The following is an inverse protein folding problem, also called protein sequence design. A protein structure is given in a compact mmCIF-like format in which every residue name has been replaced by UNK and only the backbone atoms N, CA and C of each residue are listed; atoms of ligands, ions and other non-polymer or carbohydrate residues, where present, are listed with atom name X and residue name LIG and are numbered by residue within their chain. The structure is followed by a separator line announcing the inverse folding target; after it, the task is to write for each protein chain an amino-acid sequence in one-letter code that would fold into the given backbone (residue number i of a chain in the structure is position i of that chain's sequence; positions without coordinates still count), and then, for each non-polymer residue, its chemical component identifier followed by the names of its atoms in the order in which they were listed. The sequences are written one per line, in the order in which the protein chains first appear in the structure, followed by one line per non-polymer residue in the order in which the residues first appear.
data_IF_437473873570
#
_entry.id   IF_437473873570
#
_cell.length_a   1.000
_cell.length_b   1.000
_cell.length_c   1.000
_cell.angle_alpha   90.00
_cell.angle_beta   90.00
_cell.angle_gamma   90.00
#
_symmetry.space_group_name_H-M   'P 1'
#
loop_
_entity.id
_entity.type
_entity.pdbx_description
1 polymer ?
#
# COMPACT_ATOMS: atom_id res chain seq x y z
N UNK A 1 9.58 -26.51 14.94
CA UNK A 1 8.90 -26.74 16.43
C UNK A 1 8.45 -25.42 17.03
N UNK A 2 8.20 -24.57 16.53
CA UNK A 2 7.93 -23.31 17.96
C UNK A 2 6.55 -23.59 18.39
N UNK A 3 6.66 -23.27 20.01
CA UNK A 3 5.53 -23.32 21.13
C UNK A 3 5.36 -22.14 21.21
N UNK A 4 3.95 -21.86 20.71
CA UNK A 4 2.69 -20.30 20.77
C UNK A 4 2.83 -20.50 22.56
N UNK A 5 3.59 -20.04 23.52
CA UNK A 5 3.05 -19.09 24.75
C UNK A 5 1.93 -18.10 24.34
N UNK A 6 0.28 -18.79 24.95
CA UNK A 6 -0.13 -17.66 25.14
C UNK A 6 -0.83 -17.22 26.58
N UNK A 7 0.24 -15.98 26.38
CA UNK A 7 -0.02 -15.29 27.99
C UNK A 7 -1.99 -14.79 28.04
N UNK A 8 -2.27 -15.40 28.97
CA UNK A 8 -4.12 -14.93 29.55
C UNK A 8 -3.61 -13.92 30.65
N UNK A 9 -3.53 -12.25 30.75
CA UNK A 9 -3.37 -11.86 31.03
C UNK A 9 -5.25 -11.86 31.70
N UNK A 10 -5.27 -11.86 32.98
CA UNK A 10 -6.87 -11.70 33.67
C UNK A 10 -6.66 -10.17 34.37
N UNK A 11 -7.59 -9.59 33.44
CA UNK A 11 -8.41 -8.68 34.07
C UNK A 11 -9.00 -8.42 35.63
N UNK A 12 -8.86 -7.87 36.40
CA UNK A 12 -9.09 -7.50 38.02
C UNK A 12 -11.06 -7.12 37.87
N UNK A 13 -11.40 -7.93 38.84
CA UNK A 13 -12.52 -7.40 38.62
C UNK A 13 -13.34 -6.62 39.42
N UNK A 14 -13.80 -5.80 39.01
CA UNK A 14 -15.00 -5.66 40.37
C UNK A 14 -14.40 -4.45 41.77
N UNK A 15 -14.48 -3.51 41.83
CA UNK A 15 -14.35 -2.14 43.20
C UNK A 15 -15.71 -2.42 43.35
N UNK A 16 -16.45 -2.42 44.34
CA UNK A 16 -17.55 -2.15 45.03
C UNK A 16 -17.66 -0.20 45.25
N UNK A 17 -18.20 0.32 44.53
CA UNK A 17 -18.88 1.74 45.38
C UNK A 17 -20.04 1.77 45.69
N UNK A 18 -19.69 2.20 47.04
CA UNK A 18 -21.11 2.42 47.77
C UNK A 18 -22.16 3.69 47.55
N UNK A 19 -23.59 3.17 47.75
CA UNK A 19 -24.14 4.92 47.10
C UNK A 19 -24.27 5.05 48.74
N UNK A 20 -23.77 6.70 47.96
CA UNK A 20 -23.48 7.88 48.33
C UNK A 20 -25.54 8.74 48.69
N UNK A 21 -26.00 8.41 49.93
CA UNK A 21 -27.09 9.04 49.77
C UNK A 21 -27.12 10.76 49.32
N UNK A 22 -28.27 10.91 48.66
CA UNK A 22 -28.46 12.17 48.18
C UNK A 22 -29.38 12.86 48.89
N UNK A 23 -29.04 13.50 49.84
CA UNK A 23 -30.14 14.38 50.76
C UNK A 23 -31.11 15.42 49.33
N UNK A 24 -32.56 15.45 49.01
CA UNK A 24 -32.93 16.28 48.98
C UNK A 24 -33.28 17.47 49.39
N UNK A 25 -33.25 18.76 49.33
CA UNK A 25 -33.76 19.72 50.56
C UNK A 25 -35.37 19.56 49.38
N UNK A 26 -36.54 19.45 50.15
CA UNK A 26 -37.59 19.71 50.05
C UNK A 26 -38.12 21.46 50.36
N UNK A 27 -37.38 22.11 49.92
CA UNK A 27 -38.08 23.54 49.59
C UNK A 27 -39.06 24.07 48.95
N UNK A 28 -40.29 24.01 50.05
CA UNK A 28 -41.57 24.74 49.79
C UNK A 28 -41.67 26.30 49.41
N UNK A 29 -40.84 26.60 48.35
CA UNK A 29 -41.00 27.69 47.40
C UNK A 29 -42.12 28.37 46.56
N UNK A 30 -42.76 28.83 47.00
CA UNK A 30 -44.06 29.42 46.04
C UNK A 30 -43.32 31.11 45.57
N UNK A 31 -43.06 30.65 44.41
CA UNK A 31 -42.46 31.72 43.64
C UNK A 31 -42.75 31.81 41.81
N UNK A 32 -43.61 32.51 41.60
CA UNK A 32 -44.10 32.85 40.56
C UNK A 32 -43.57 32.76 39.44
N UNK A 33 -43.54 32.08 38.50
CA UNK A 33 -42.60 31.98 37.50
C UNK A 33 -43.71 32.06 36.17
N UNK A 34 -43.56 32.97 35.55
CA UNK A 34 -44.71 33.26 34.13
C UNK A 34 -44.19 32.19 33.07
N UNK A 35 -44.72 31.50 32.69
CA UNK A 35 -45.12 30.55 31.70
C UNK A 35 -44.63 31.59 30.55
N UNK A 36 -43.66 31.67 30.31
CA UNK A 36 -42.33 31.67 29.10
C UNK A 36 -42.85 30.31 28.32
N UNK A 37 -43.67 29.96 27.48
CA UNK A 37 -44.02 28.75 26.70
C UNK A 37 -42.59 27.79 26.13
N UNK A 38 -42.31 26.82 27.55
CA UNK A 38 -41.04 25.90 27.12
C UNK A 38 -41.68 25.01 26.20
N UNK A 39 -41.83 25.09 25.06
CA UNK A 39 -42.01 23.77 23.70
C UNK A 39 -41.27 23.01 24.49
N UNK A 40 -41.67 21.78 25.12
CA UNK A 40 -41.27 21.02 25.33
C UNK A 40 -40.72 19.66 24.39
N UNK A 41 -40.30 20.15 23.58
CA UNK A 41 -39.51 20.16 22.12
C UNK A 41 -37.59 19.10 23.47
N UNK A 42 -37.97 17.68 22.97
CA UNK A 42 -36.60 17.21 23.50
C UNK A 42 -35.42 17.20 22.60
N UNK A 43 -35.70 18.85 21.84
CA UNK A 43 -34.44 18.58 20.78
C UNK A 43 -33.76 19.67 22.08
N UNK A 44 -33.58 20.07 22.93
CA UNK A 44 -32.89 20.95 24.45
C UNK A 44 -31.63 20.04 24.67
N UNK A 45 -31.85 18.66 24.91
CA UNK A 45 -30.65 17.85 25.14
C UNK A 45 -30.64 17.29 24.37
N UNK A 46 -29.60 18.07 23.17
CA UNK A 46 -28.32 18.00 22.40
C UNK A 46 -26.80 18.09 23.24
N UNK A 47 -26.48 16.55 23.84
CA UNK A 47 -25.82 15.90 24.48
C UNK A 47 -24.81 16.31 22.87
N UNK A 48 -24.22 17.55 22.67
CA UNK A 48 -23.04 17.40 22.14
C UNK A 48 -21.60 16.82 22.64
N UNK A 49 -21.37 16.08 21.92
CA UNK A 49 -20.13 15.14 22.33
C UNK A 49 -18.78 15.71 22.64
N UNK A 50 -18.69 15.30 24.11
CA UNK A 50 -17.04 16.19 24.62
C UNK A 50 -16.31 16.87 23.73
N UNK A 51 -15.87 15.94 23.18
CA UNK A 51 -15.00 16.05 21.74
C UNK A 51 -15.39 17.30 20.93
N UNK A 52 -16.58 17.43 20.84
CA UNK A 52 -16.90 18.54 19.46
C UNK A 52 -16.70 19.98 20.19
N UNK A 53 -17.33 19.85 21.26
CA UNK A 53 -17.14 20.98 22.34
C UNK A 53 -15.67 21.70 22.85
N UNK A 54 -14.90 20.29 23.04
CA UNK A 54 -13.37 20.61 23.22
C UNK A 54 -12.97 21.23 21.89
N UNK A 55 -13.14 20.95 20.26
CA UNK A 55 -12.85 21.30 19.52
C UNK A 55 -13.10 22.80 18.90
N UNK A 56 -14.89 22.91 19.66
CA UNK A 56 -14.77 24.27 19.05
C UNK A 56 -14.06 25.47 19.73
N UNK A 57 -13.79 24.74 21.16
CA UNK A 57 -12.88 25.79 21.92
C UNK A 57 -11.49 25.95 21.85
N UNK A 58 -11.39 25.22 21.45
CA UNK A 58 -9.54 24.56 20.66
C UNK A 58 -8.90 26.04 20.21
N UNK A 59 -8.01 26.41 20.45
CA UNK A 59 -7.00 27.51 19.98
C UNK A 59 -6.73 27.59 18.15
N UNK A 60 -7.17 28.37 17.25
CA UNK A 60 -6.58 28.62 15.72
C UNK A 60 -5.34 27.66 15.56
N UNK A 61 -4.10 27.81 17.03
CA UNK A 61 -3.10 26.80 16.24
C UNK A 61 -3.15 25.56 16.67
N UNK A 62 -4.14 25.23 17.64
CA UNK A 62 -4.30 23.49 18.23
C UNK A 62 -5.18 23.21 17.53
N UNK A 63 -5.73 23.71 16.29
CA UNK A 63 -6.66 23.05 15.41
C UNK A 63 -5.54 22.70 13.80
N UNK A 64 -4.75 24.09 13.58
CA UNK A 64 -3.87 23.77 12.82
C UNK A 64 -2.81 22.62 13.34
N UNK A 65 -2.21 22.24 14.44
CA UNK A 65 -1.13 20.95 15.14
C UNK A 65 -2.45 19.85 14.35
N UNK A 66 -3.35 19.49 14.71
CA UNK A 66 -4.06 18.52 14.93
C UNK A 66 -4.20 18.28 13.27
N UNK A 67 -4.68 19.25 12.24
CA UNK A 67 -4.74 19.03 11.02
C UNK A 67 -3.33 18.85 10.06
N UNK A 68 -2.31 19.24 10.84
CA UNK A 68 -0.55 18.40 10.22
C UNK A 68 -0.61 17.35 10.88
N UNK A 69 -0.65 16.84 11.89
CA UNK A 69 -0.61 15.77 12.87
C UNK A 69 -1.85 14.32 11.68
N UNK A 70 -2.62 14.81 11.08
CA UNK A 70 -3.54 14.11 10.68
C UNK A 70 -3.11 13.85 9.14
N UNK A 71 -2.31 14.80 8.34
CA UNK A 71 -1.74 15.14 7.06
C UNK A 71 -0.75 14.12 7.22
N UNK A 72 0.12 14.12 8.17
CA UNK A 72 1.54 12.97 8.02
C UNK A 72 1.14 11.80 8.43
N UNK A 73 0.20 11.55 9.01
CA UNK A 73 -0.60 10.56 9.33
C UNK A 73 -1.40 10.01 8.30
N UNK A 74 -1.81 10.47 7.38
CA UNK A 74 -2.36 10.29 6.07
C UNK A 74 -1.60 9.56 4.99
N UNK A 75 -0.52 10.87 4.67
CA UNK A 75 0.83 10.69 4.51
C UNK A 75 1.49 9.07 4.39
N UNK A 76 1.84 9.16 5.79
CA UNK A 76 2.38 7.57 5.93
C UNK A 76 1.44 6.57 5.59
N UNK A 77 0.33 6.58 5.93
CA UNK A 77 -0.73 5.49 5.39
C UNK A 77 -0.64 5.27 3.89
N UNK A 78 -0.45 6.15 3.16
CA UNK A 78 -0.53 6.26 1.81
C UNK A 78 0.88 5.96 1.40
N UNK A 79 1.80 6.24 1.81
CA UNK A 79 3.31 6.13 1.30
C UNK A 79 3.41 4.08 1.41
N UNK A 80 2.85 3.74 2.87
CA UNK A 80 3.16 2.50 2.87
C UNK A 80 1.79 1.74 2.02
N UNK A 81 0.54 2.15 1.88
CA UNK A 81 -0.24 1.52 0.80
C UNK A 81 0.44 1.48 -0.67
N UNK A 82 0.81 2.69 -1.02
CA UNK A 82 1.76 2.57 -1.86
C UNK A 82 2.91 1.92 -2.18
N UNK A 83 3.33 1.17 -1.37
CA UNK A 83 4.57 0.96 -1.65
C UNK A 83 4.44 -1.14 -1.51
N UNK A 84 2.88 -1.18 -0.62
CA UNK A 84 2.70 -2.45 -0.35
C UNK A 84 1.57 -2.84 -2.16
N UNK A 85 1.19 -1.84 -2.59
CA UNK A 85 0.58 -2.20 -3.82
C UNK A 85 0.84 -1.91 -5.24
N UNK A 86 2.36 -1.60 -5.07
CA UNK A 86 3.35 -1.88 -6.25
C UNK A 86 5.05 -2.58 -5.69
N UNK A 87 4.76 -3.16 -4.67
CA UNK A 87 5.18 -4.55 -4.39
C UNK A 87 5.29 -5.82 -5.36
N UNK A 88 5.78 -6.69 -6.31
CA UNK A 88 5.86 -7.83 -6.81
C UNK A 88 6.89 -8.60 -6.79
N UNK A 89 7.18 -10.00 -6.58
CA UNK A 89 8.05 -10.70 -6.73
C UNK A 89 7.55 -11.80 -6.99
N UNK A 90 8.52 -12.55 -7.80
CA UNK A 90 8.64 -14.27 -8.21
C UNK A 90 9.86 -14.97 -7.67
N UNK A 91 9.42 -15.89 -7.31
CA UNK A 91 10.66 -16.74 -6.54
C UNK A 91 10.29 -18.35 -7.53
N UNK A 92 11.35 -18.56 -8.02
CA UNK A 92 11.54 -19.96 -8.50
C UNK A 92 12.39 -20.76 -7.90
N UNK A 93 12.28 -21.42 -6.74
CA UNK A 93 12.91 -22.36 -6.26
C UNK A 93 12.51 -24.07 -6.33
N UNK A 94 13.93 -24.60 -7.32
CA UNK A 94 13.45 -26.16 -7.61
C UNK A 94 14.86 -26.56 -6.85
N UNK A 95 14.74 -27.62 -6.21
CA UNK A 95 14.96 -28.88 -6.26
C UNK A 95 15.51 -30.37 -6.35
N UNK A 96 16.09 -31.16 -6.48
CA UNK A 96 16.58 -32.60 -7.20
C UNK A 96 15.53 -32.94 -7.92
N UNK A 97 14.11 -32.87 -7.97
CA UNK A 97 13.07 -33.41 -8.74
C UNK A 97 11.58 -32.49 -8.76
N UNK A 98 11.95 -31.88 -7.88
CA UNK A 98 10.71 -30.53 -8.26
C UNK A 98 11.00 -29.12 -7.73
N UNK A 99 10.09 -28.37 -8.35
CA UNK A 99 10.38 -26.96 -8.65
C UNK A 99 9.05 -26.53 -7.91
N UNK A 100 9.60 -25.46 -7.09
CA UNK A 100 8.30 -24.59 -6.83
C UNK A 100 8.57 -22.97 -7.35
N UNK A 101 7.24 -22.84 -7.81
CA UNK A 101 7.09 -21.28 -8.29
C UNK A 101 6.06 -20.55 -7.60
N UNK A 102 6.32 -19.61 -7.11
CA UNK A 102 5.97 -18.79 -6.33
C UNK A 102 5.91 -17.21 -6.47
N UNK A 103 4.50 -16.62 -6.96
CA UNK A 103 4.52 -15.54 -7.56
C UNK A 103 3.63 -14.62 -6.17
N UNK A 104 3.89 -12.99 -6.25
CA UNK A 104 3.52 -12.12 -5.48
C UNK A 104 3.15 -11.21 -6.48
N UNK A 105 1.74 -11.29 -7.27
CA UNK A 105 1.68 -9.97 -8.23
C UNK A 105 1.53 -8.84 -7.81
N UNK A 106 1.58 -7.91 -8.77
CA UNK A 106 0.96 -6.43 -7.91
C UNK A 106 -0.01 -6.08 -7.61
N UNK A 107 -0.50 -5.70 -6.70
CA UNK A 107 -1.44 -5.30 -5.38
C UNK A 107 -2.00 -6.23 -4.67
N UNK A 108 -3.57 -6.48 -4.70
CA UNK A 108 -3.87 -7.36 -3.14
C UNK A 108 -4.28 -8.44 -3.08
N UNK A 109 -4.17 -9.15 -4.48
CA UNK A 109 -4.09 -10.90 -4.78
C UNK A 109 -2.77 -11.61 -3.81
N UNK A 110 -3.59 -12.21 -3.62
CA UNK A 110 -2.37 -13.19 -2.37
C UNK A 110 -1.35 -13.43 -3.37
N UNK A 111 -0.52 -14.03 -2.85
CA UNK A 111 0.62 -14.54 -2.73
C UNK A 111 0.03 -16.57 -3.89
N UNK A 112 0.87 -16.89 -4.97
CA UNK A 112 0.21 -17.73 -5.71
C UNK A 112 1.54 -18.85 -5.55
N UNK A 113 1.10 -20.26 -5.43
CA UNK A 113 2.22 -21.13 -5.27
C UNK A 113 1.81 -22.05 -6.31
N UNK A 114 2.82 -22.51 -7.13
CA UNK A 114 2.61 -24.05 -7.86
C UNK A 114 3.94 -24.73 -7.72
N UNK A 115 3.70 -25.79 -7.54
CA UNK A 115 4.37 -26.96 -7.46
C UNK A 115 4.83 -27.38 -8.65
N UNK A 116 5.78 -27.98 -9.47
CA UNK A 116 6.20 -28.75 -10.76
C UNK A 116 7.38 -29.46 -10.59
N UNK A 117 7.10 -30.94 -11.02
CA UNK A 117 8.60 -31.46 -11.36
C UNK A 117 9.68 -31.13 -12.33
N UNK A 118 10.55 -31.43 -12.22
CA UNK A 118 11.50 -30.84 -12.94
C UNK A 118 11.53 -31.40 -14.25
N UNK A 119 10.60 -32.61 -15.12
CA UNK A 119 10.86 -32.65 -16.46
C UNK A 119 10.03 -32.08 -16.98
N UNK A 120 9.23 -31.29 -16.73
CA UNK A 120 8.55 -30.23 -16.94
C UNK A 120 8.89 -29.24 -17.76
N UNK A 121 10.08 -28.38 -16.77
CA UNK A 121 10.72 -27.54 -17.39
C UNK A 121 11.63 -27.93 -18.21
N UNK A 122 11.11 -27.22 -19.99
CA UNK A 122 11.65 -27.68 -21.18
C UNK A 122 12.65 -26.93 -21.31
N UNK A 123 12.52 -25.73 -21.55
CA UNK A 123 13.78 -24.75 -21.91
C UNK A 123 13.60 -23.67 -20.96
N UNK A 124 14.67 -22.05 -21.47
CA UNK A 124 14.65 -21.10 -21.45
C UNK A 124 15.22 -20.15 -22.56
N UNK A 125 15.02 -19.10 -22.39
CA UNK A 125 15.18 -18.33 -23.40
C UNK A 125 15.35 -16.80 -22.95
N UNK A 126 16.27 -16.52 -23.63
CA UNK A 126 16.54 -14.50 -23.34
C UNK A 126 15.91 -14.19 -24.66
N UNK A 127 14.72 -12.95 -24.24
CA UNK A 127 14.36 -12.25 -25.39
C UNK A 127 14.63 -10.97 -24.61
N UNK A 128 14.27 -10.07 -25.79
CA UNK A 128 13.87 -8.49 -26.15
C UNK A 128 11.80 -8.96 -25.57
N UNK A 129 11.67 -7.45 -24.49
CA UNK A 129 10.12 -7.55 -24.57
C UNK A 129 10.04 -5.81 -24.10
N UNK A 130 8.82 -4.82 -24.78
CA UNK A 130 8.42 -3.54 -24.77
C UNK A 130 8.74 -3.15 -23.86
N UNK A 131 8.22 -2.04 -23.22
CA UNK A 131 8.21 -1.54 -21.96
C UNK A 131 6.67 -1.52 -21.46
N UNK A 132 5.43 -2.31 -22.08
CA UNK A 132 4.51 -2.64 -21.72
C UNK A 132 4.34 -3.77 -21.23
N UNK A 133 5.36 -5.01 -21.88
CA UNK A 133 5.91 -6.36 -21.45
C UNK A 133 5.44 -7.37 -22.45
N UNK A 134 5.23 -6.37 -24.00
CA UNK A 134 5.17 -7.48 -25.40
C UNK A 134 5.87 -7.91 -25.62
N UNK A 135 6.11 -9.03 -25.78
CA UNK A 135 7.27 -9.75 -26.66
C UNK A 135 7.17 -9.28 -27.83
N UNK A 136 9.03 -9.19 -28.25
CA UNK A 136 9.35 -9.04 -29.48
C UNK A 136 10.32 -9.92 -30.05
N UNK A 137 9.84 -10.46 -31.07
CA UNK A 137 10.09 -11.49 -31.94
C UNK A 137 11.70 -11.77 -31.16
N UNK A 138 12.17 -13.17 -30.96
CA UNK A 138 13.32 -13.40 -30.32
C UNK A 138 14.36 -13.40 -31.76
N UNK A 139 15.28 -12.91 -31.26
CA UNK A 139 16.47 -12.68 -32.13
C UNK A 139 16.86 -14.12 -31.83
N UNK A 140 16.87 -15.23 -33.00
CA UNK A 140 17.14 -16.39 -32.95
C UNK A 140 18.65 -16.68 -32.76
N UNK A 141 19.36 -16.18 -32.77
CA UNK A 141 21.24 -15.72 -32.48
C UNK A 141 21.55 -14.42 -31.07
N UNK A 142 21.44 -15.60 -30.25
CA UNK A 142 22.31 -14.84 -28.53
C UNK A 142 23.49 -14.85 -29.27
N UNK A 143 24.20 -15.27 -30.45
CA UNK A 143 25.27 -14.94 -30.76
C UNK A 143 26.17 -13.80 -31.26
N UNK A 144 24.79 -13.00 -31.82
CA UNK A 144 24.89 -11.44 -32.03
C UNK A 144 25.31 -10.89 -30.76
N UNK A 145 25.20 -11.36 -29.39
CA UNK A 145 25.38 -10.55 -28.15
C UNK A 145 26.53 -11.04 -27.98
N UNK A 146 27.33 -12.02 -28.48
CA UNK A 146 29.20 -11.61 -28.06
C UNK A 146 29.29 -10.45 -28.58
N UNK A 147 29.81 -10.09 -27.21
CA UNK A 147 30.41 -8.29 -27.17
C UNK A 147 31.41 -8.96 -27.87
N UNK A 148 31.85 -8.09 -29.77
CA UNK A 148 32.26 -8.59 -30.76
C UNK A 148 34.25 -8.04 -30.22
N UNK A 149 34.74 -8.96 -29.82
CA UNK A 149 35.69 -8.72 -29.34
C UNK A 149 36.75 -8.28 -29.74
N UNK A 150 36.86 -6.87 -28.88
CA UNK A 150 37.56 -5.66 -29.66
C UNK A 150 38.69 -6.17 -29.72
N UNK A 151 39.06 -6.70 -31.21
CA UNK A 151 41.08 -6.63 -31.06
C UNK A 151 41.38 -5.29 -30.99
N UNK A 152 41.78 -5.51 -29.95
CA UNK A 152 42.47 -3.89 -29.95
C UNK A 152 43.48 -4.19 -28.63
N UNK A 153 44.18 -4.20 -28.62
CA UNK A 153 45.16 -4.03 -27.22
C UNK A 153 45.46 -2.68 -27.09
N UNK A 154 44.37 -2.27 -26.68
CA UNK A 154 44.42 -0.79 -25.87
C UNK A 154 44.66 -1.36 -24.18
N UNK A 155 45.25 -1.16 -22.81
CA UNK A 155 45.55 -1.63 -21.61
C UNK A 155 44.33 -0.98 -20.80
N UNK A 156 43.99 0.51 -21.35
CA UNK A 156 42.81 1.29 -20.50
C UNK A 156 41.31 0.50 -20.94
N UNK A 157 40.79 -0.28 -20.58
CA UNK A 157 39.52 -0.92 -20.78
C UNK A 157 39.24 -0.57 -19.97
N UNK A 158 38.66 1.07 -20.24
CA UNK A 158 37.18 1.38 -19.62
C UNK A 158 35.86 0.26 -18.81
N UNK A 159 36.08 0.21 -17.78
CA UNK A 159 35.01 -0.97 -17.22
C UNK A 159 33.41 -0.49 -18.37
N UNK A 160 33.39 -1.44 -19.11
CA UNK A 160 32.03 -0.59 -19.73
C UNK A 160 30.89 -0.97 -18.94
N UNK A 161 30.54 -0.11 -18.73
CA UNK A 161 29.44 0.33 -17.07
C UNK A 161 28.41 -1.13 -18.08
N UNK A 162 27.78 -2.01 -16.36
CA UNK A 162 26.87 -2.60 -17.09
C UNK A 162 25.73 -1.95 -17.24
N UNK A 163 25.23 -1.76 -18.64
CA UNK A 163 24.52 -0.97 -18.91
C UNK A 163 23.17 -1.44 -18.50
N UNK A 164 22.60 -0.91 -18.00
CA UNK A 164 21.40 -0.55 -17.34
C UNK A 164 20.00 0.02 -17.77
N UNK A 165 19.32 -0.37 -19.38
CA UNK A 165 18.95 0.57 -20.00
C UNK A 165 18.01 -0.42 -20.75
N UNK A 166 16.91 0.29 -21.87
CA UNK A 166 16.23 0.12 -22.82
C UNK A 166 17.19 -0.20 -24.02
N UNK A 167 17.33 -0.85 -24.86
CA UNK A 167 18.00 -1.21 -26.01
C UNK A 167 17.92 0.40 -27.12
N UNK A 168 18.35 0.68 -27.87
CA UNK A 168 18.39 1.68 -28.97
C UNK A 168 16.91 1.80 -29.51
N UNK A 169 16.14 0.68 -29.26
CA UNK A 169 14.87 0.63 -29.64
C UNK A 169 13.46 0.44 -28.96
N UNK A 170 13.93 1.01 -27.12
CA UNK A 170 13.18 0.78 -26.46
C UNK A 170 13.10 -0.56 -25.72
N UNK A 171 13.68 -1.82 -26.01
CA UNK A 171 13.30 -3.12 -25.35
C UNK A 171 14.26 -3.04 -24.14
N UNK A 172 14.15 -4.35 -23.19
CA UNK A 172 14.53 -4.23 -22.59
C UNK A 172 14.49 -5.99 -22.34
N UNK A 173 16.32 -6.33 -22.23
CA UNK A 173 16.39 -7.78 -22.02
C UNK A 173 15.60 -8.64 -20.99
N UNK A 174 15.06 -9.97 -20.91
CA UNK A 174 14.28 -10.51 -20.51
C UNK A 174 14.52 -12.16 -20.62
N UNK A 175 13.98 -12.69 -20.31
CA UNK A 175 13.77 -14.56 -20.13
C UNK A 175 12.27 -14.75 -20.49
N UNK A 176 11.71 -16.03 -20.85
CA UNK A 176 11.11 -16.50 -20.85
C UNK A 176 11.29 -17.98 -20.36
N UNK A 177 10.93 -18.95 -19.33
CA UNK A 177 10.81 -20.18 -19.06
C UNK A 177 9.75 -20.56 -19.70
N UNK A 178 9.63 -22.02 -20.47
CA UNK A 178 8.86 -22.89 -21.14
C UNK A 178 8.74 -24.04 -20.29
N UNK A 179 7.87 -24.20 -20.05
CA UNK A 179 6.82 -25.31 -19.45
C UNK A 179 5.91 -26.27 -20.13
N UNK A 180 6.38 -27.82 -20.12
CA UNK A 180 5.32 -28.88 -20.32
C UNK A 180 4.17 -28.52 -19.68
N UNK A 181 2.81 -28.75 -20.12
CA UNK A 181 1.70 -29.39 -19.27
C UNK A 181 2.12 -30.93 -19.14
N UNK A 182 1.83 -31.56 -18.07
CA UNK A 182 1.57 -32.95 -17.71
C UNK A 182 0.46 -33.37 -18.81
N UNK A 183 0.31 -33.80 -19.90
CA UNK A 183 -0.63 -34.72 -20.69
C UNK A 183 -1.21 -35.97 -19.99
N UNK A 184 -2.79 -35.78 -19.47
CA UNK A 184 -3.28 -36.70 -18.58
C UNK A 184 -3.49 -38.25 -19.02
N UNK A 185 -2.61 -38.48 -20.47
CA UNK A 185 -2.20 -39.61 -20.79
C UNK A 185 -1.21 -40.32 -19.90
N UNK A 186 -0.38 -39.41 -19.08
CA UNK A 186 0.54 -40.26 -18.39
C UNK A 186 0.30 -40.36 -16.84
N UNK A 187 -0.85 -39.95 -16.75
CA UNK A 187 -1.57 -40.01 -15.08
C UNK A 187 -2.33 -41.70 -15.39
N UNK A 188 -2.81 -42.03 -16.16
CA UNK A 188 -3.38 -43.34 -16.46
C UNK A 188 -2.78 -44.24 -16.64
N UNK A 189 -1.51 -43.70 -17.04
CA UNK A 189 -0.44 -44.90 -16.79
C UNK A 189 0.10 -45.58 -15.55
N UNK A 190 0.25 -44.94 -14.81
CA UNK A 190 0.72 -44.82 -13.39
C UNK A 190 -0.36 -45.70 -12.35
N UNK A 191 -1.82 -45.61 -12.58
CA UNK A 191 -2.62 -46.03 -12.11
C UNK A 191 -2.78 -47.25 -12.32
N UNK A 192 -2.33 -48.07 -13.40
CA UNK A 192 -2.40 -48.96 -14.12
C UNK A 192 -2.34 -50.53 -13.60
N UNK A 193 -1.55 -50.48 -12.17
CA UNK A 193 -0.45 -51.99 -11.94
C UNK A 193 -1.35 -52.25 -10.69
N UNK A 194 -2.21 -51.30 -10.28
CA UNK A 194 -2.51 -52.39 -8.72
C UNK A 194 -3.57 -53.12 -8.92
N UNK A 195 -3.33 -54.19 -9.08
CA UNK A 195 -4.35 -55.93 -8.84
C UNK A 195 -5.58 -56.10 -8.43
N UNK A 196 -6.52 -56.23 -9.43
CA UNK A 196 -8.48 -56.45 -9.25
C UNK A 196 -8.68 -57.11 -8.17
N UNK A 197 -8.97 -56.57 -6.96
CA UNK A 197 -9.51 -56.79 -5.93
C UNK A 197 -9.92 -56.51 -4.94
N UNK A 198 -11.50 -56.24 -5.35
CA UNK A 198 -12.67 -55.88 -4.28
C UNK A 198 -12.86 -54.10 -4.28
N UNK A 199 -14.05 -53.85 -4.97
CA UNK A 199 -15.07 -53.21 -5.07
C UNK A 199 -15.33 -52.13 -4.12
N UNK A 200 -14.61 -51.28 -3.24
CA UNK A 200 -15.35 -50.57 -2.47
C UNK A 200 -15.54 -49.03 -3.34
N UNK A 201 -16.71 -48.58 -3.13
CA UNK A 201 -17.49 -47.17 -3.67
C UNK A 201 -16.74 -45.74 -3.10
N UNK A 202 -15.35 -45.73 -3.24
CA UNK A 202 -14.78 -44.01 -2.47
C UNK A 202 -14.66 -43.28 -3.08
N UNK A 203 -16.14 -42.37 -2.59
CA UNK A 203 -15.80 -40.88 -2.92
C UNK A 203 -14.95 -40.32 -3.83
N UNK A 204 -15.59 -39.73 -5.38
CA UNK A 204 -14.91 -38.89 -6.15
C UNK A 204 -14.48 -37.66 -5.12
N UNK A 205 -13.50 -37.90 -4.23
CA UNK A 205 -12.63 -36.94 -3.93
C UNK A 205 -12.02 -35.66 -5.32
N UNK A 206 -13.09 -34.76 -5.41
CA UNK A 206 -12.37 -34.29 -6.48
C UNK A 206 -10.56 -33.94 -6.62
N UNK A 207 -10.57 -34.86 -7.56
CA UNK A 207 -8.75 -34.39 -7.63
C UNK A 207 -8.51 -33.10 -7.72
N UNK A 208 -7.83 -32.08 -7.22
CA UNK A 208 -7.56 -30.67 -7.32
C UNK A 208 -6.85 -30.47 -8.18
N UNK A 209 -7.58 -30.06 -9.08
CA UNK A 209 -7.57 -29.61 -10.40
C UNK A 209 -5.81 -28.90 -10.66
N UNK A 210 -4.92 -29.65 -11.31
CA UNK A 210 -3.83 -29.33 -11.53
C UNK A 210 -2.70 -27.79 -10.75
N UNK A 211 -1.91 -28.67 -9.85
CA UNK A 211 -1.40 -26.83 -9.25
C UNK A 211 -1.09 -26.21 -10.16
N UNK A 212 -1.06 -25.97 -11.52
CA UNK A 212 -0.98 -24.90 -12.09
C UNK A 212 -2.02 -23.89 -12.63
N UNK A 213 -3.68 -24.58 -12.65
CA UNK A 213 -4.60 -23.54 -12.72
C UNK A 213 -4.40 -22.51 -12.03
N UNK A 214 -4.42 -22.19 -10.93
CA UNK A 214 -3.78 -21.16 -10.08
C UNK A 214 -2.86 -20.30 -10.48
N UNK A 215 -1.87 -20.90 -11.58
CA UNK A 215 -1.34 -19.45 -12.14
C UNK A 215 -1.58 -19.58 -13.74
N UNK A 216 -2.36 -20.40 -13.99
CA UNK A 216 -2.84 -19.81 -15.62
C UNK A 216 -2.87 -18.93 -15.62
N UNK A 217 -3.38 -17.71 -15.05
CA UNK A 217 -3.69 -16.34 -15.30
C UNK A 217 -2.22 -15.54 -15.73
N UNK A 218 -1.00 -15.85 -15.26
CA UNK A 218 -0.06 -14.88 -15.33
C UNK A 218 0.95 -16.02 -16.31
N UNK A 219 0.30 -16.84 -16.45
CA UNK A 219 1.14 -17.50 -17.98
C UNK A 219 0.43 -17.70 -19.93
N UNK A 220 1.36 -17.28 -20.71
CA UNK A 220 1.06 -17.49 -21.83
C UNK A 220 0.67 -18.98 -22.54
N UNK A 221 -0.17 -19.19 -22.67
CA UNK A 221 -0.55 -20.40 -24.27
C UNK A 221 0.79 -20.38 -24.91
N UNK A 222 1.57 -21.16 -25.19
CA UNK A 222 2.72 -21.63 -25.92
C UNK A 222 2.79 -21.68 -27.16
N UNK A 223 3.04 -21.51 -28.17
CA UNK A 223 2.47 -22.20 -29.55
C UNK A 223 2.44 -23.49 -29.50
N UNK A 224 2.77 -24.33 -28.84
CA UNK A 224 2.64 -25.78 -28.65
C UNK A 224 1.65 -25.61 -27.80
N UNK A 225 0.48 -26.69 -28.61
CA UNK A 225 -0.50 -27.13 -27.46
C UNK A 225 -0.67 -27.49 -26.32
N UNK A 226 0.66 -27.82 -25.65
CA UNK A 226 0.96 -28.28 -24.63
C UNK A 226 1.84 -27.98 -24.11
N UNK A 227 2.32 -26.33 -24.03
CA UNK A 227 3.37 -25.64 -23.37
C UNK A 227 3.03 -24.86 -22.40
N UNK A 228 3.09 -23.78 -21.69
CA UNK A 228 3.02 -22.98 -20.56
C UNK A 228 4.48 -22.24 -20.64
N UNK A 229 4.13 -20.70 -21.11
CA UNK A 229 5.06 -19.62 -20.89
C UNK A 229 5.34 -18.85 -19.66
N UNK A 230 6.02 -19.19 -19.18
CA UNK A 230 6.11 -18.31 -17.97
C UNK A 230 6.85 -17.30 -18.28
N UNK A 231 6.30 -15.53 -17.97
CA UNK A 231 7.01 -14.36 -18.37
C UNK A 231 7.36 -14.10 -17.01
N UNK A 232 8.84 -14.31 -16.45
CA UNK A 232 9.67 -13.22 -14.90
C UNK A 232 9.43 -11.67 -15.21
N UNK A 233 9.43 -11.22 -16.77
CA UNK A 233 9.60 -9.48 -16.83
C UNK A 233 8.76 -8.93 -15.79
N UNK A 234 7.94 -8.77 -15.52
CA UNK A 234 6.69 -7.97 -15.26
C UNK A 234 7.52 -6.63 -13.74
N UNK A 235 8.43 -7.48 -13.29
CA UNK A 235 9.14 -6.53 -11.83
C UNK A 235 10.62 -6.45 -12.29
N UNK A 236 11.06 -6.21 -13.39
CA UNK A 236 12.80 -5.91 -13.47
C UNK A 236 13.02 -4.95 -14.58
N UNK A 237 12.85 -3.63 -14.82
CA UNK A 237 12.94 -2.93 -15.21
C UNK A 237 14.41 -2.36 -14.93
N UNK A 238 15.60 -2.83 -15.98
CA UNK A 238 17.09 -2.30 -15.40
C UNK A 238 17.64 -3.20 -15.24
N UNK A 239 17.38 -4.94 -15.66
CA UNK A 239 18.32 -5.87 -15.72
C UNK A 239 19.65 -6.04 -16.59
N UNK A 240 20.80 -5.85 -16.15
CA UNK A 240 21.51 -5.88 -17.16
C UNK A 240 21.67 -7.36 -18.33
N UNK A 241 21.70 -7.17 -18.91
CA UNK A 241 22.10 -8.47 -20.16
C UNK A 241 22.74 -9.43 -19.80
N UNK A 242 23.94 -9.02 -19.07
CA UNK A 242 24.95 -10.42 -18.46
C UNK A 242 23.67 -10.98 -17.55
N UNK A 243 22.79 -10.59 -16.44
CA UNK A 243 22.48 -11.15 -15.43
C UNK A 243 21.43 -11.83 -16.39
N UNK A 244 20.45 -11.62 -16.78
CA UNK A 244 19.72 -12.21 -17.87
C UNK A 244 20.41 -13.95 -18.54
N UNK A 245 21.69 -13.50 -19.21
CA UNK A 245 22.12 -14.70 -19.72
C UNK A 245 22.60 -15.66 -18.75
N UNK A 246 22.73 -15.31 -17.40
CA UNK A 246 23.58 -16.40 -16.25
C UNK A 246 22.16 -16.64 -15.69
N UNK A 247 20.99 -16.10 -15.81
CA UNK A 247 20.27 -16.62 -15.12
C UNK A 247 19.55 -17.67 -15.76
N UNK A 248 19.67 -17.93 -17.45
CA UNK A 248 19.15 -18.70 -18.66
C UNK A 248 20.25 -19.48 -18.84
N UNK A 249 21.53 -19.42 -18.47
CA UNK A 249 22.51 -20.78 -18.24
C UNK A 249 22.28 -21.34 -16.73
N UNK A 250 22.07 -20.88 -15.84
CA UNK A 250 21.41 -21.13 -14.43
C UNK A 250 20.28 -22.22 -14.70
N UNK A 251 19.35 -21.78 -15.30
CA UNK A 251 18.00 -22.57 -15.95
C UNK A 251 18.38 -23.72 -16.47
N UNK A 252 19.20 -23.62 -17.95
CA UNK A 252 19.85 -24.60 -18.88
C UNK A 252 20.46 -25.66 -18.22
N UNK A 253 21.85 -25.50 -17.41
CA UNK A 253 22.47 -26.26 -16.62
C UNK A 253 21.98 -26.82 -15.85
N UNK A 254 20.40 -26.39 -14.61
CA UNK A 254 19.38 -27.33 -14.21
C UNK A 254 18.83 -27.72 -14.55
N UNK A 255 18.02 -27.85 -15.86
CA UNK A 255 17.42 -28.68 -17.06
C UNK A 255 18.34 -29.90 -17.30
N UNK A 256 19.76 -29.33 -17.81
CA UNK A 256 20.46 -30.69 -18.24
C UNK A 256 21.31 -31.25 -17.49
N UNK A 257 20.47 -31.47 -15.97
CA UNK A 257 21.00 -32.66 -14.86
C UNK A 257 22.52 -31.97 -14.36
N UNK A 258 23.37 -30.47 -14.87
CA UNK A 258 24.39 -30.47 -14.48
C UNK A 258 24.00 -29.60 -12.89
N UNK A 259 23.07 -29.16 -12.53
CA UNK A 259 22.55 -28.36 -11.01
C UNK A 259 21.59 -29.42 -10.63
N UNK A 260 21.61 -29.80 -9.24
CA UNK A 260 20.94 -30.16 -8.27
C UNK A 260 19.77 -29.24 -7.51
N UNK A 261 19.99 -27.88 -7.65
CA UNK A 261 19.32 -26.91 -6.70
C UNK A 261 19.67 -25.73 -7.76
N UNK A 262 18.13 -24.98 -7.69
CA UNK A 262 18.09 -23.69 -8.57
C UNK A 262 17.17 -22.73 -8.09
N UNK A 263 17.52 -21.65 -7.70
CA UNK A 263 16.75 -20.41 -7.07
C UNK A 263 17.24 -19.55 -7.77
N UNK A 264 15.75 -18.78 -8.18
CA UNK A 264 15.68 -17.36 -9.00
C UNK A 264 14.93 -16.80 -8.08
N UNK A 265 15.18 -15.70 -7.83
CA UNK A 265 14.23 -14.36 -6.83
C UNK A 265 14.66 -13.15 -7.71
N UNK A 266 13.35 -12.89 -7.92
CA UNK A 266 13.12 -11.57 -8.64
C UNK A 266 12.09 -10.65 -7.74
N UNK A 267 12.35 -9.35 -7.43
CA UNK A 267 11.50 -8.19 -7.16
C UNK A 267 11.70 -7.53 -7.67
N UNK A 268 10.09 -6.50 -7.75
CA UNK A 268 9.95 -4.90 -8.30
C UNK A 268 10.87 -4.13 -7.45
N UNK A 269 11.73 -3.57 -8.03
CA UNK A 269 12.49 -2.22 -7.01
C UNK A 269 11.19 -1.46 -6.09
N UNK A 270 11.29 -0.99 -4.96
CA UNK A 270 10.04 -0.08 -4.29
C UNK A 270 10.26 0.53 -4.84
N UNK A 271 8.92 1.47 -5.72
CA UNK A 271 8.52 2.61 -5.75
C UNK A 271 8.95 4.27 -5.22
N UNK A 272 9.83 4.68 -5.87
CA UNK A 272 10.69 5.65 -4.58
C UNK A 272 9.44 7.16 -4.32
N UNK A 273 8.45 7.23 -4.73
CA UNK A 273 7.37 8.11 -4.34
C UNK A 273 6.79 7.39 -2.91
N UNK A 274 6.46 6.13 -3.11
CA UNK A 274 5.89 5.59 -1.72
C UNK A 274 7.14 5.70 -1.09
N UNK A 275 8.61 5.22 -1.02
CA UNK A 275 9.87 5.66 -0.13
C UNK A 275 9.39 6.99 0.80
N UNK A 276 9.54 8.08 -0.45
CA UNK A 276 9.28 9.08 0.03
C UNK A 276 8.46 10.02 0.83
N UNK A 277 7.21 9.48 0.25
CA UNK A 277 5.51 9.95 1.10
C UNK A 277 5.57 8.95 2.18
N UNK A 278 6.30 7.86 2.49
CA UNK A 278 6.61 7.60 3.97
C UNK A 278 7.77 8.45 4.78
N UNK A 279 8.51 8.56 4.69
CA UNK A 279 9.74 9.03 5.16
C UNK A 279 9.01 10.22 5.55
N UNK A 280 8.92 11.34 4.50
CA UNK A 280 7.97 12.84 4.74
C UNK A 280 7.01 12.44 6.05
N UNK A 281 5.79 11.75 5.68
CA UNK A 281 4.97 11.46 6.76
C UNK A 281 5.46 10.96 8.15
N UNK A 282 6.32 10.52 8.25
CA UNK A 282 6.93 9.81 9.67
C UNK A 282 7.57 10.90 10.46
N UNK A 283 8.70 11.45 9.21
CA UNK A 283 9.08 12.82 9.67
C UNK A 283 8.50 13.91 10.55
N UNK A 284 7.12 14.26 9.54
CA UNK A 284 6.32 15.19 9.90
C UNK A 284 5.40 14.99 11.00
N UNK A 285 5.19 13.47 11.27
CA UNK A 285 4.81 12.96 12.89
C UNK A 285 5.43 13.00 13.68
N UNK A 286 7.14 12.95 13.52
CA UNK A 286 8.08 13.12 14.62
C UNK A 286 7.73 14.72 15.03
N UNK A 287 8.41 15.40 14.10
CA UNK A 287 7.73 16.74 14.29
C UNK A 287 6.88 17.35 14.46
N UNK A 288 5.24 17.04 14.38
CA UNK A 288 4.52 17.33 15.03
C UNK A 288 4.12 17.09 16.61
N UNK A 289 4.76 15.92 16.90
CA UNK A 289 4.69 15.42 17.98
C UNK A 289 5.61 16.58 19.15
N UNK A 290 6.68 16.70 18.38
CA UNK A 290 7.61 17.49 19.16
C UNK A 290 7.33 19.06 19.45
N UNK A 291 6.82 19.69 18.44
CA UNK A 291 6.58 21.00 18.31
C UNK A 291 4.94 21.17 19.35
N UNK A 292 4.10 19.96 19.30
CA UNK A 292 2.88 19.45 19.89
C UNK A 292 3.02 19.67 21.62
N UNK A 293 4.12 18.96 22.30
CA UNK A 293 4.93 18.92 23.94
C UNK A 293 5.46 20.48 23.87
N UNK A 294 5.75 21.47 23.20
CA UNK A 294 6.06 22.43 23.75
C UNK A 294 5.16 23.74 23.79
N UNK A 295 3.74 23.51 22.93
CA UNK A 295 3.12 24.53 23.13
C UNK A 295 1.89 24.89 24.09
N UNK A 296 1.70 23.27 25.02
CA UNK A 296 0.76 23.72 26.22
C UNK A 296 0.95 24.28 27.16
N UNK A 297 2.55 24.42 27.58
CA UNK A 297 3.18 25.23 28.38
C UNK A 297 2.65 26.36 28.99
N UNK A 298 2.69 27.30 27.79
CA UNK A 298 2.11 28.95 28.17
C UNK A 298 1.38 29.03 28.34
N UNK A 299 0.72 28.56 27.95
CA UNK A 299 -1.12 28.88 28.68
C UNK A 299 -1.88 28.40 29.99
N UNK A 300 -0.94 28.22 30.62
CA UNK A 300 -0.33 27.98 31.85
C UNK A 300 -0.38 30.03 32.67
N UNK A 301 0.20 30.60 32.15
CA UNK A 301 0.05 31.96 32.75
C UNK A 301 -0.80 33.14 32.31
N UNK A 302 -1.51 32.50 31.11
CA UNK A 302 -2.87 33.40 31.10
C UNK A 302 -3.80 33.40 32.40
N UNK A 303 -3.97 35.04 33.06
CA UNK A 303 -4.74 35.00 34.09
C UNK A 303 -6.46 34.07 33.53
N UNK A 304 -6.63 33.11 34.28
CA UNK A 304 -7.79 32.33 34.09
C UNK A 304 -9.01 33.90 34.41
N UNK A 305 -9.54 33.97 32.95
CA UNK A 305 -10.67 35.13 32.98
C UNK A 305 -11.95 34.54 33.78
N UNK A 306 -12.08 35.47 35.02
CA UNK A 306 -12.79 34.74 36.53
C UNK A 306 -14.35 34.50 35.64
N UNK A 307 -14.47 33.32 35.78
CA UNK A 307 -15.74 32.89 34.99
C UNK A 307 -16.70 33.31 36.36
N UNK A 308 -17.13 34.75 36.13
CA UNK A 308 -17.82 35.15 36.72
C UNK A 308 -19.29 34.52 37.14
N UNK A 309 -19.25 33.84 38.26
CA UNK A 309 -20.14 33.01 38.84
C UNK A 309 -21.76 33.71 37.86
N UNK A 310 -22.67 32.64 37.99
CA UNK A 310 -23.97 32.93 37.85
C UNK A 310 -24.66 33.47 39.17
N UNK A 311 -24.16 34.91 38.54
CA UNK A 311 -24.61 35.71 39.73
C UNK A 311 -24.43 37.34 39.53
N UNK A 312 -23.47 38.07 38.97
CA UNK A 312 -23.10 39.12 38.72
C UNK A 312 -24.31 39.74 37.50
N UNK A 313 -25.10 40.10 38.04
CA UNK A 313 -26.05 41.27 37.37
C UNK A 313 -25.31 41.78 36.97
N UNK A 314 -24.73 42.22 35.31
CA UNK A 314 -24.68 43.70 35.04
C UNK A 314 -25.74 44.11 35.13
N UNK A 315 -25.48 45.11 35.88
CA UNK A 315 -26.72 46.31 36.20
C UNK A 315 -26.50 46.85 35.07
N UNK A 316 -27.46 46.98 33.92
CA UNK A 316 -28.18 47.70 32.82
C UNK A 316 -28.05 49.10 33.39
N UNK A 317 -27.10 49.79 32.55
CA UNK A 317 -27.20 51.48 33.14
C UNK A 317 -28.27 51.42 31.84
N UNK A 318 -29.35 52.72 33.00
CA UNK A 318 -30.49 52.77 31.61
C UNK A 318 -30.36 53.78 30.46
N UNK A 319 -30.72 52.95 29.30
CA UNK A 319 -30.36 53.32 27.96
C UNK A 319 -30.89 54.83 28.12
N UNK A 320 -29.94 55.89 27.68
CA UNK A 320 -30.22 57.07 27.24
C UNK A 320 -30.56 57.19 26.05
N UNK A 321 -31.63 57.34 25.60
CA UNK A 321 -32.16 57.36 24.08
C UNK A 321 -32.30 58.80 23.79
N UNK A 322 -30.56 58.81 22.91
CA UNK A 322 -30.16 60.01 22.37
C UNK A 322 -30.22 60.18 20.66
N UNK A 323 -31.95 59.95 20.12
CA UNK A 323 -31.97 60.70 18.77
C UNK A 323 -31.04 61.18 18.38
N UNK A 324 -30.05 60.26 17.21
CA UNK A 324 -29.45 61.09 16.14
C UNK A 324 -29.65 60.95 14.75
N UNK A 325 -29.88 61.87 14.19
CA UNK A 325 -30.82 61.92 12.82
C UNK A 325 -29.80 60.90 12.12
N UNK A 326 -30.20 60.21 11.06
CA UNK A 326 -29.86 59.48 9.36
C UNK A 326 -29.21 60.15 8.70
N UNK A 327 -28.27 60.69 8.20
CA UNK A 327 -27.59 60.88 7.17
C UNK A 327 -27.09 59.76 6.20
N UNK A 328 -27.72 59.85 5.12
CA UNK A 328 -27.54 58.86 3.56
C UNK A 328 -26.19 59.29 2.95
N UNK A 329 -25.32 58.86 3.19
CA UNK A 329 -24.20 58.54 1.55
C UNK A 329 -24.00 57.88 1.00
N UNK A 330 -24.65 57.32 0.26
CA UNK A 330 -24.50 56.63 -1.02
C UNK A 330 -23.59 56.88 -1.47
N UNK A 331 -22.23 55.93 -1.61
CA UNK A 331 -21.10 56.28 -2.68
C UNK A 331 -20.80 54.84 -3.15
N UNK A 332 -21.90 55.12 -4.71
CA UNK A 332 -21.25 54.26 -5.86
C UNK A 332 -20.11 54.19 -6.59
N UNK A 333 -19.03 53.46 -6.36
CA UNK A 333 -18.02 53.42 -7.14
C UNK A 333 -17.00 52.18 -6.99
N UNK A 334 -16.85 51.49 -7.69
CA UNK A 334 -16.36 51.67 -9.36
C UNK A 334 -15.23 50.63 -9.89
N UNK A 335 -15.96 49.80 -11.00
CA UNK A 335 -15.10 48.62 -11.52
C UNK A 335 -13.85 49.27 -12.27
N UNK A 336 -12.89 48.49 -11.73
CA UNK A 336 -11.56 48.03 -12.45
C UNK A 336 -10.96 46.58 -12.86
N UNK A 337 -11.41 46.32 -14.08
CA UNK A 337 -10.43 45.39 -14.89
C UNK A 337 -8.93 45.74 -14.65
N UNK A 338 -7.92 44.50 -14.38
CA UNK A 338 -6.48 44.95 -14.63
C UNK A 338 -6.48 43.25 -15.54
N UNK A 339 -6.65 43.35 -16.76
CA UNK A 339 -6.12 42.42 -17.72
C UNK A 339 -4.52 42.29 -17.36
N UNK A 340 -3.74 40.90 -17.17
CA UNK A 340 -2.49 41.08 -17.36
C UNK A 340 -1.89 39.59 -17.42
N UNK A 341 -1.76 38.78 -18.67
CA UNK A 341 -0.43 38.75 -19.24
C UNK A 341 -0.46 37.03 -18.81
N UNK A 342 -0.58 36.31 -20.20
CA UNK A 342 0.50 35.95 -21.33
C UNK A 342 1.72 35.90 -21.04
N UNK A 343 2.46 34.61 -20.52
CA UNK A 343 3.13 33.66 -20.29
C UNK A 343 3.77 32.45 -21.11
N UNK A 344 4.04 32.81 -22.15
CA UNK A 344 4.71 32.13 -23.06
C UNK A 344 6.15 31.42 -22.76
N UNK A 345 6.38 30.31 -22.82
CA UNK A 345 7.44 29.15 -23.04
C UNK A 345 6.97 28.05 -22.51
N UNK A 346 8.03 27.34 -23.30
CA UNK A 346 8.80 27.04 -24.45
C UNK A 346 8.89 25.56 -24.75
N UNK A 347 8.79 25.16 -26.09
CA UNK A 347 9.45 23.87 -27.09
C UNK A 347 10.81 23.37 -26.11
N UNK A 348 10.66 21.93 -25.93
CA UNK A 348 12.21 21.18 -26.36
C UNK A 348 11.94 20.16 -26.18
#
# INVERSE_FOLDING_TARGET
MFRNRKHQETLPMSGNVAPSSFHFPTGNGKSSYASMGSDGSGKAIRMEAPIARAWKKASGYTKGSYYALITCFLMTYFGYRWLRWNHASVHLTCHSEECTFWITPQGWNGSHKATFPRHQLVSAEAMKVTKEGEFVEMSPRLDNFQDIPGKGKNKNKKKTSSYKGPDKNGHYPSYRVTLRVASEEQQQQQTGDSTPGDAEEILSNEIPSSPLTTIERFMEKGSEENTLTIIIRKFNIGQSRRRVKTTVQKIDSYIKRRRHKLTIKENVPPAWQGILLLVVGIFGLLLTVLIGQFWDDDSSHLPKKRQSGPGTRTRKTPDYKGKRPSVASSVNRGASAVNRGGGRSKAY
#
